data_IF_373724613246
#
_entry.id   IF_373724613246
#
_cell.length_a   1.000
_cell.length_b   1.000
_cell.length_c   1.000
_cell.angle_alpha   90.00
_cell.angle_beta   90.00
_cell.angle_gamma   90.00
#
_symmetry.space_group_name_H-M   'P 1'
#
loop_
_entity.id
_entity.type
_entity.pdbx_description
1 polymer ?
#
# COMPACT_ATOMS: atom_id res chain seq x y z
N UNK A 1 35.98 -18.84 -48.55
CA UNK A 1 35.22 -19.22 -47.45
C UNK A 1 35.32 -17.90 -46.12
N UNK A 2 34.84 -16.91 -46.26
CA UNK A 2 34.44 -16.27 -44.36
C UNK A 2 32.95 -16.05 -44.33
N UNK A 3 32.27 -16.62 -43.76
CA UNK A 3 31.17 -16.28 -43.33
C UNK A 3 31.01 -15.48 -42.35
N UNK A 4 31.04 -14.20 -41.90
CA UNK A 4 31.23 -13.55 -40.52
C UNK A 4 30.34 -12.22 -40.28
N UNK A 5 28.39 -12.89 -40.43
CA UNK A 5 27.70 -11.86 -39.81
C UNK A 5 26.81 -12.26 -39.01
N UNK A 6 27.11 -11.65 -37.93
CA UNK A 6 26.45 -11.18 -36.37
C UNK A 6 26.65 -10.77 -35.63
N UNK A 7 26.19 -9.38 -35.37
CA UNK A 7 26.42 -8.69 -33.94
C UNK A 7 24.84 -9.08 -33.71
N UNK A 8 24.41 -9.91 -32.65
CA UNK A 8 23.03 -10.06 -32.29
C UNK A 8 23.52 -10.00 -30.60
N UNK A 9 22.16 -8.30 -30.40
CA UNK A 9 22.19 -8.63 -28.87
C UNK A 9 23.64 -8.01 -27.97
N UNK A 10 23.61 -6.47 -28.15
CA UNK A 10 24.11 -5.96 -27.34
C UNK A 10 23.73 -4.71 -26.48
N UNK A 11 21.78 -4.90 -26.93
CA UNK A 11 21.09 -3.99 -26.90
C UNK A 11 19.54 -4.29 -26.49
N UNK A 12 19.46 -5.18 -25.59
CA UNK A 12 17.91 -5.75 -24.92
C UNK A 12 18.41 -6.33 -23.70
N UNK A 13 19.11 -5.44 -23.14
CA UNK A 13 18.80 -5.83 -21.42
C UNK A 13 18.45 -4.01 -21.35
N UNK A 14 17.44 -3.48 -22.37
CA UNK A 14 16.50 -2.49 -21.24
C UNK A 14 15.61 -2.85 -20.01
N UNK A 15 16.57 -3.01 -19.13
CA UNK A 15 15.95 -2.83 -17.64
C UNK A 15 15.01 -1.64 -17.94
N UNK A 16 13.81 -2.01 -18.13
CA UNK A 16 12.24 -1.14 -18.33
C UNK A 16 12.04 -1.67 -17.03
N UNK A 17 11.68 -0.65 -15.90
CA UNK A 17 11.29 -0.69 -15.06
C UNK A 17 10.38 -2.17 -14.34
N UNK A 18 10.81 -2.67 -13.41
CA UNK A 18 10.52 -2.35 -12.06
C UNK A 18 11.34 -2.26 -11.51
N UNK A 19 12.06 -1.79 -9.75
CA UNK A 19 12.98 -2.31 -9.19
C UNK A 19 12.08 -3.39 -7.92
N UNK A 20 11.81 -4.29 -8.86
CA UNK A 20 11.46 -5.87 -8.43
C UNK A 20 11.91 -6.38 -6.99
N UNK A 21 11.57 -5.94 -5.98
CA UNK A 21 11.51 -6.15 -4.47
C UNK A 21 11.23 -7.66 -5.16
N UNK A 22 12.31 -8.45 -5.12
CA UNK A 22 12.28 -9.79 -4.88
C UNK A 22 12.22 -10.37 -3.45
N UNK A 23 10.56 -10.34 -3.41
CA UNK A 23 10.56 -10.67 -1.66
C UNK A 23 9.92 -12.21 -2.00
N UNK A 24 10.77 -12.63 -1.33
CA UNK A 24 11.16 -14.19 -0.82
C UNK A 24 9.36 -14.86 -0.21
N UNK A 25 9.31 -16.12 -0.57
CA UNK A 25 8.07 -16.67 -0.27
C UNK A 25 7.74 -16.17 1.05
N UNK A 26 8.46 -16.32 2.02
CA UNK A 26 8.41 -16.13 3.42
C UNK A 26 8.18 -14.60 4.02
N UNK A 27 9.19 -13.80 3.04
CA UNK A 27 8.50 -11.90 3.46
C UNK A 27 6.99 -11.89 3.13
N UNK A 28 6.37 -12.75 1.85
CA UNK A 28 4.92 -12.26 1.64
C UNK A 28 3.95 -13.13 2.26
N UNK A 29 4.40 -14.37 3.08
CA UNK A 29 3.72 -14.79 3.79
C UNK A 29 3.63 -14.05 5.33
N UNK A 30 4.85 -13.62 5.79
CA UNK A 30 4.97 -12.52 7.03
C UNK A 30 3.38 -11.51 6.74
N UNK A 31 3.97 -10.74 5.73
CA UNK A 31 3.26 -9.85 5.26
C UNK A 31 1.59 -10.12 5.32
N UNK A 32 1.13 -11.11 4.88
CA UNK A 32 -0.05 -11.71 4.77
C UNK A 32 -0.79 -11.98 5.97
N UNK A 33 0.29 -12.89 6.43
CA UNK A 33 -0.30 -12.95 7.98
C UNK A 33 -0.21 -11.61 9.11
N UNK A 34 0.34 -10.91 9.03
CA UNK A 34 0.35 -9.65 9.72
C UNK A 34 -0.88 -9.05 9.18
N UNK A 35 -1.15 -8.70 7.72
CA UNK A 35 -2.41 -8.00 7.47
C UNK A 35 -3.77 -9.15 7.53
N UNK A 36 -4.03 -10.15 7.92
CA UNK A 36 -4.96 -11.05 7.86
C UNK A 36 -5.10 -11.49 9.55
N UNK A 37 -4.25 -11.76 10.20
CA UNK A 37 -4.06 -12.16 11.30
C UNK A 37 -3.68 -12.12 12.73
N UNK A 38 -2.80 -10.99 12.55
CA UNK A 38 -1.68 -10.48 13.81
C UNK A 38 -1.99 -9.06 13.88
N UNK A 39 -2.49 -8.33 12.68
CA UNK A 39 -2.37 -6.96 12.89
C UNK A 39 -0.79 -6.55 12.84
N UNK A 40 -0.98 -5.08 11.89
CA UNK A 40 0.36 -4.40 12.13
C UNK A 40 0.77 -3.19 13.37
N UNK A 41 0.17 -3.29 14.55
CA UNK A 41 0.38 -2.99 15.69
C UNK A 41 1.60 -1.89 16.33
N UNK A 42 2.88 -2.97 15.92
CA UNK A 42 4.08 -2.43 16.03
C UNK A 42 4.56 -1.35 14.91
N UNK A 43 4.42 -2.07 13.47
CA UNK A 43 4.92 -1.16 12.47
C UNK A 43 3.73 0.09 12.82
N UNK A 44 2.26 0.19 12.87
CA UNK A 44 2.06 1.04 12.92
C UNK A 44 2.22 2.36 13.64
N UNK A 45 3.32 2.46 14.24
CA UNK A 45 4.49 3.11 15.14
C UNK A 45 5.56 3.72 14.66
N UNK A 46 6.06 2.77 13.36
CA UNK A 46 7.13 2.87 12.86
C UNK A 46 7.12 4.31 11.70
N UNK A 47 7.52 5.25 12.20
CA UNK A 47 7.67 6.15 10.75
C UNK A 47 8.05 5.67 9.44
N UNK A 48 9.09 5.00 9.59
CA UNK A 48 9.75 4.52 8.27
C UNK A 48 8.95 3.74 7.45
N UNK A 49 8.36 2.23 8.44
CA UNK A 49 7.17 1.70 7.66
C UNK A 49 5.95 2.57 7.28
N UNK A 50 5.40 3.66 8.05
CA UNK A 50 4.38 4.70 7.43
C UNK A 50 5.03 5.10 5.83
N UNK A 51 6.03 5.63 5.85
CA UNK A 51 6.53 6.79 4.92
C UNK A 51 6.52 5.36 3.78
N UNK A 52 6.94 4.36 3.81
CA UNK A 52 7.32 3.56 2.55
C UNK A 52 5.57 2.73 2.26
N UNK A 53 5.09 2.57 3.39
CA UNK A 53 3.13 2.16 2.79
C UNK A 53 2.69 3.42 1.99
N UNK A 54 3.11 5.09 2.94
CA UNK A 54 2.00 5.98 1.89
C UNK A 54 2.70 5.87 0.65
N UNK A 55 4.14 5.88 0.10
CA UNK A 55 4.61 5.59 -1.08
C UNK A 55 3.68 4.90 -2.05
N UNK A 56 4.34 3.52 -1.42
CA UNK A 56 3.21 2.06 -2.03
C UNK A 56 2.11 2.67 -2.25
N UNK A 57 0.84 3.04 -1.77
CA UNK A 57 -0.24 3.15 -1.44
C UNK A 57 -0.73 4.33 -2.92
N UNK A 58 0.50 5.47 -2.92
CA UNK A 58 -0.05 6.41 -4.25
C UNK A 58 0.83 5.67 -5.62
N UNK A 59 1.99 4.68 -5.74
CA UNK A 59 2.31 4.04 -6.57
C UNK A 59 1.39 2.89 -6.79
N UNK A 60 1.09 1.85 -6.01
CA UNK A 60 -0.42 0.78 -6.44
C UNK A 60 -1.32 1.98 -6.59
N UNK A 61 -1.92 2.89 -6.74
CA UNK A 61 -3.29 3.58 -7.08
C UNK A 61 -3.29 4.18 -7.92
N UNK A 62 -1.30 4.58 -9.08
CA UNK A 62 -1.30 5.59 -9.51
C UNK A 62 -1.66 6.72 -9.45
N UNK A 63 -1.73 7.51 -8.29
CA UNK A 63 -1.90 8.76 -7.76
C UNK A 63 -0.94 9.42 -7.18
N UNK A 64 -0.54 10.51 -7.40
CA UNK A 64 0.24 11.60 -6.65
C UNK A 64 -0.07 11.23 -4.89
N UNK A 65 1.68 11.80 -4.37
CA UNK A 65 1.35 10.99 -2.69
C UNK A 65 0.29 12.22 -1.74
N UNK A 66 0.02 13.92 -2.58
CA UNK A 66 -0.77 14.91 -2.29
C UNK A 66 -2.19 14.34 -2.26
N UNK A 67 -2.32 13.83 -3.23
CA UNK A 67 -4.23 13.22 -3.89
C UNK A 67 -4.80 12.32 -2.71
N UNK A 68 -3.55 10.62 -2.31
CA UNK A 68 -3.58 10.19 -1.87
C UNK A 68 -3.87 10.72 -0.32
N UNK A 69 -3.25 11.70 0.56
CA UNK A 69 -3.27 12.55 1.48
C UNK A 69 -5.27 13.04 1.37
N UNK A 70 -5.03 13.14 0.64
CA UNK A 70 -6.43 14.61 0.14
C UNK A 70 -7.21 13.71 0.24
N UNK A 71 -7.57 12.23 -0.10
CA UNK A 71 -8.95 11.48 -0.05
C UNK A 71 -8.29 10.31 1.29
N UNK A 72 -7.49 10.45 2.04
CA UNK A 72 -7.36 9.94 3.17
C UNK A 72 -7.74 11.00 4.27
N UNK A 73 -7.97 12.42 4.23
CA UNK A 73 -8.44 13.37 4.69
C UNK A 73 -9.95 13.45 5.28
N UNK A 74 -10.14 13.06 4.12
CA UNK A 74 -12.00 13.24 3.58
C UNK A 74 -12.23 11.83 4.26
N UNK A 75 -11.61 10.81 4.03
CA UNK A 75 -12.07 9.37 4.42
C UNK A 75 -12.37 9.54 6.35
N UNK A 76 -11.37 9.94 7.11
CA UNK A 76 -10.90 9.86 8.16
C UNK A 76 -12.05 10.71 8.93
N UNK A 77 -11.99 12.15 8.03
CA UNK A 77 -13.48 13.31 8.46
C UNK A 77 -14.72 12.14 8.60
N UNK A 78 -14.91 11.53 7.42
CA UNK A 78 -16.03 10.71 7.01
C UNK A 78 -16.58 9.44 8.58
N UNK A 79 -15.22 8.95 9.16
CA UNK A 79 -15.42 8.33 10.22
C UNK A 79 -15.70 9.20 11.37
N UNK A 80 -15.37 9.94 11.72
CA UNK A 80 -15.13 10.90 12.71
C UNK A 80 -16.88 11.11 13.13
N UNK A 81 -17.22 11.61 12.06
CA UNK A 81 -19.26 12.00 11.76
C UNK A 81 -19.65 10.55 12.07
N UNK A 82 -19.07 9.58 11.68
CA UNK A 82 -20.12 8.28 11.78
C UNK A 82 -20.05 7.93 13.15
N UNK A 83 -19.08 8.07 14.01
CA UNK A 83 -18.53 7.85 15.27
C UNK A 83 -19.10 8.87 16.21
N UNK A 84 -19.63 10.04 15.95
CA UNK A 84 -20.50 11.01 16.29
C UNK A 84 -21.81 10.41 16.73
N UNK A 85 -22.57 9.18 15.76
CA UNK A 85 -23.97 9.05 15.86
C UNK A 85 -24.42 7.81 16.61
N UNK A 86 -23.06 7.02 17.19
CA UNK A 86 -23.50 6.34 17.64
C UNK A 86 -23.67 5.97 19.78
N UNK A 87 -24.00 7.57 19.99
CA UNK A 87 -24.34 7.54 21.67
C UNK A 87 -25.61 8.08 21.74
N UNK A 88 -26.24 8.21 20.71
CA UNK A 88 -27.80 8.52 21.48
C UNK A 88 -29.03 7.34 20.81
N UNK A 89 -28.58 6.14 21.76
CA UNK A 89 -29.99 5.22 21.85
C UNK A 89 -30.99 6.12 22.41
N UNK A 90 -32.73 6.09 21.92
CA UNK A 90 -33.80 6.97 22.61
C UNK A 90 -34.04 6.06 23.70
N UNK A 91 -33.49 6.00 25.10
CA UNK A 91 -34.29 5.43 26.30
C UNK A 91 -35.41 6.26 26.33
N UNK A 92 -36.73 5.38 25.09
CA UNK A 92 -37.73 5.43 25.82
C UNK A 92 -38.36 4.32 26.33
N UNK A 93 -38.29 4.36 27.95
CA UNK A 93 -39.09 3.80 29.01
C UNK A 93 -40.33 3.82 28.64
N UNK A 94 -41.27 2.81 28.41
CA UNK A 94 -42.36 3.14 28.62
C UNK A 94 -43.18 2.17 29.99
N UNK A 95 -43.88 2.96 30.16
CA UNK A 95 -44.22 2.07 32.03
C UNK A 95 -45.70 1.36 31.51
#
# INVERSE_FOLDING_TARGET
TVAGTAPSSRFQQRETGEPGTSSTPAITFLIQEALISGGLGALARDSSFLAVTRDEMAASSQLEVDEVEKAAVELLKGRETLQGTTGSAPLDTSA
#
